data_IF_076067045407
#
_entry.id   IF_076067045407
#
_cell.length_a   1.000
_cell.length_b   1.000
_cell.length_c   1.000
_cell.angle_alpha   90.00
_cell.angle_beta   90.00
_cell.angle_gamma   90.00
#
_symmetry.space_group_name_H-M   'P 1'
#
loop_
_entity.id
_entity.type
_entity.pdbx_description
1 polymer ?
#
# COMPACT_ATOMS: atom_id res chain seq x y z
N UNK A 1 8.84 14.42 5.43
CA UNK A 1 7.72 13.82 4.75
C UNK A 1 7.89 12.74 5.90
N UNK A 2 6.60 11.95 6.20
CA UNK A 2 6.55 10.27 6.74
C UNK A 2 6.96 9.04 5.94
N UNK A 3 8.41 8.79 5.93
CA UNK A 3 8.99 7.76 5.61
C UNK A 3 8.27 6.65 5.75
N UNK A 4 7.32 5.99 5.58
CA UNK A 4 6.33 4.91 5.86
C UNK A 4 6.84 3.39 4.89
N UNK A 5 8.26 2.96 5.00
CA UNK A 5 9.13 2.05 4.77
C UNK A 5 9.32 0.71 5.64
N UNK A 6 9.87 0.18 5.16
CA UNK A 6 10.05 -1.26 6.15
C UNK A 6 10.93 -1.14 7.34
N UNK A 7 11.59 -0.40 7.62
CA UNK A 7 12.72 -0.17 8.71
C UNK A 7 11.64 0.74 9.42
N UNK A 8 10.82 1.71 9.22
CA UNK A 8 10.08 2.66 10.15
C UNK A 8 8.71 1.42 10.70
N UNK A 9 8.17 0.50 10.14
CA UNK A 9 7.10 -0.18 10.24
C UNK A 9 7.52 -1.29 11.39
N UNK A 10 9.26 -1.89 11.04
CA UNK A 10 9.68 -2.49 12.05
C UNK A 10 9.91 -1.65 13.52
N UNK A 11 10.39 -0.28 13.45
CA UNK A 11 10.96 0.72 14.60
C UNK A 11 9.11 0.50 15.17
N UNK A 12 8.22 1.26 14.44
CA UNK A 12 7.30 1.16 14.94
C UNK A 12 6.45 0.14 16.06
N UNK A 13 6.57 -0.87 15.43
CA UNK A 13 6.00 -2.32 16.21
C UNK A 13 6.86 -2.62 17.42
N UNK A 14 8.11 -2.35 17.29
CA UNK A 14 8.61 -3.03 18.11
C UNK A 14 9.50 -1.79 18.91
N UNK A 15 9.53 -0.96 18.75
CA UNK A 15 10.14 0.12 19.95
C UNK A 15 9.42 1.07 20.36
N UNK A 16 8.34 1.77 19.00
CA UNK A 16 7.42 2.90 19.70
C UNK A 16 6.00 2.64 20.39
N UNK A 17 5.07 1.55 19.58
CA UNK A 17 4.15 1.29 20.46
C UNK A 17 4.37 -0.37 20.28
N UNK A 18 4.97 -0.79 20.86
CA UNK A 18 4.73 -2.52 21.42
C UNK A 18 3.28 -2.84 21.99
N UNK A 19 3.58 -3.70 21.55
CA UNK A 19 1.73 -4.51 21.95
C UNK A 19 0.54 -3.85 21.55
N UNK A 20 0.75 -2.92 20.58
CA UNK A 20 -0.54 -2.08 20.08
C UNK A 20 -0.62 -2.43 18.40
N UNK A 21 -1.45 -2.88 17.80
CA UNK A 21 -1.64 -3.04 16.46
C UNK A 21 -1.61 -1.57 15.47
N UNK A 22 -0.53 -1.84 15.22
CA UNK A 22 -0.20 -0.58 14.19
C UNK A 22 -0.47 -0.91 12.79
N UNK A 23 -1.50 -0.11 12.19
CA UNK A 23 -2.00 -0.59 10.60
C UNK A 23 -2.11 0.71 9.81
N UNK A 24 -0.88 0.30 9.00
CA UNK A 24 -0.89 0.91 8.17
C UNK A 24 -2.09 1.27 6.91
N UNK A 25 -2.13 2.70 6.47
CA UNK A 25 -3.18 2.49 5.87
C UNK A 25 -2.87 3.21 4.88
N UNK A 26 -3.31 3.58 3.21
CA UNK A 26 -3.16 4.14 2.37
C UNK A 26 -4.03 4.85 1.82
N UNK A 27 -4.25 6.39 1.80
CA UNK A 27 -5.56 6.96 1.63
C UNK A 27 -5.37 7.75 0.15
N UNK A 28 -5.84 8.39 -0.33
CA UNK A 28 -6.49 9.03 -1.68
C UNK A 28 -7.82 9.10 -1.57
N UNK A 29 -7.85 10.85 -2.33
CA UNK A 29 -9.42 11.16 -2.36
C UNK A 29 -10.63 10.18 -2.95
N UNK A 30 -9.93 9.54 -4.26
CA UNK A 30 -10.85 8.45 -4.84
C UNK A 30 -11.58 7.62 -4.38
N UNK A 31 -10.48 6.89 -3.52
CA UNK A 31 -11.07 5.32 -3.04
C UNK A 31 -11.47 5.59 -1.60
N UNK A 32 -11.09 6.37 -0.76
CA UNK A 32 -10.85 6.19 0.59
C UNK A 32 -9.70 5.95 1.01
N UNK A 33 -9.96 4.61 2.15
CA UNK A 33 -9.01 4.31 2.46
C UNK A 33 -8.57 2.72 2.19
N UNK A 34 -7.62 2.50 1.67
CA UNK A 34 -7.02 0.96 1.96
C UNK A 34 -6.13 0.33 2.96
N UNK A 35 -6.34 -0.67 3.81
CA UNK A 35 -6.00 -1.05 5.02
C UNK A 35 -4.60 -2.44 4.41
N UNK A 36 -3.92 -2.00 4.96
CA UNK A 36 -2.56 -3.01 4.69
C UNK A 36 -2.92 -4.53 5.34
N UNK A 37 -2.15 -5.80 4.80
CA UNK A 37 -2.30 -6.81 5.36
C UNK A 37 -2.04 -6.86 6.61
N UNK A 38 -2.83 -7.71 7.44
CA UNK A 38 -2.37 -7.90 8.72
C UNK A 38 -0.81 -8.62 8.93
N UNK A 39 0.00 -7.76 10.09
CA UNK A 39 1.90 -8.24 9.84
C UNK A 39 1.43 -9.72 10.29
N UNK A 40 2.73 -10.06 9.45
CA UNK A 40 3.25 -11.46 9.32
C UNK A 40 4.73 -11.11 8.74
N UNK A 41 5.66 -11.69 9.87
CA UNK A 41 7.00 -11.93 9.81
C UNK A 41 7.72 -12.13 8.82
N UNK A 42 7.00 -12.97 7.78
CA UNK A 42 7.67 -13.41 6.90
C UNK A 42 7.49 -12.20 5.96
N UNK A 43 6.93 -11.19 5.55
CA UNK A 43 6.83 -9.92 4.87
C UNK A 43 7.96 -9.33 5.15
N UNK A 44 9.03 -9.84 5.99
CA UNK A 44 10.23 -8.59 6.11
C UNK A 44 9.78 -7.30 6.73
N UNK A 45 8.79 -7.12 7.15
CA UNK A 45 8.14 -6.06 7.36
C UNK A 45 7.70 -5.33 5.96
N UNK A 46 7.46 -5.55 4.93
CA UNK A 46 6.84 -5.26 4.08
C UNK A 46 5.13 -4.31 4.44
N UNK A 47 5.20 -3.58 3.88
CA UNK A 47 3.60 -2.57 3.88
C UNK A 47 2.76 -3.43 2.82
N UNK A 48 1.80 -4.11 2.35
CA UNK A 48 1.40 -4.64 1.55
C UNK A 48 0.04 -3.92 1.46
N UNK A 49 -0.63 -2.88 0.73
CA UNK A 49 -2.12 -2.75 0.38
C UNK A 49 -3.16 -3.62 0.10
N UNK A 50 -4.58 -3.59 0.04
CA UNK A 50 -5.39 -4.01 -0.68
C UNK A 50 -6.51 -3.47 -0.83
N UNK A 51 -6.36 -2.82 -2.11
CA UNK A 51 -7.62 -1.84 -2.44
C UNK A 51 -9.41 -2.13 -2.34
N UNK A 52 -10.30 -1.40 -2.27
CA UNK A 52 -11.51 -2.34 -1.53
C UNK A 52 -12.06 -2.72 -3.12
N UNK A 53 -11.61 -4.05 -3.46
CA UNK A 53 -11.85 -4.48 -5.21
C UNK A 53 -13.55 -4.95 -4.52
N UNK A 54 -15.04 -4.96 -5.34
CA UNK A 54 -14.56 -4.21 -6.91
C UNK A 54 -14.52 -2.86 -7.17
N UNK A 55 -15.06 -2.09 -6.18
CA UNK A 55 -15.20 -0.66 -6.18
C UNK A 55 -13.67 0.40 -6.58
N UNK A 56 -12.43 -0.40 -6.46
CA UNK A 56 -11.30 0.60 -6.18
C UNK A 56 -10.39 -0.83 -6.75
N UNK A 57 -9.41 -0.83 -7.71
CA UNK A 57 -8.04 -1.38 -8.32
C UNK A 57 -7.26 -0.19 -8.82
N UNK A 58 -6.07 -1.22 -8.26
CA UNK A 58 -4.76 -0.13 -8.45
C UNK A 58 -3.84 -1.39 -9.80
N UNK A 59 -3.57 -0.54 -10.03
CA UNK A 59 -2.37 -0.96 -11.17
C UNK A 59 -1.28 0.08 -11.09
N UNK A 60 -0.04 -0.92 -11.33
CA UNK A 60 1.25 -0.42 -11.45
C UNK A 60 1.45 0.18 -12.90
N UNK A 61 1.74 1.42 -13.32
CA UNK A 61 1.91 1.62 -14.80
C UNK A 61 3.41 1.90 -14.96
N UNK A 62 3.87 2.49 -16.13
CA UNK A 62 4.98 3.42 -16.62
C UNK A 62 5.00 4.79 -16.16
N UNK A 63 5.76 5.16 -15.37
CA UNK A 63 5.40 7.12 -15.30
C UNK A 63 5.38 7.76 -16.76
N UNK A 64 5.91 7.52 -18.25
CA UNK A 64 5.75 7.71 -19.20
C UNK A 64 4.56 7.59 -20.04
N UNK A 65 4.01 6.11 -20.11
CA UNK A 65 2.46 5.30 -20.27
C UNK A 65 1.79 4.94 -19.44
N UNK A 66 0.59 5.70 -19.12
CA UNK A 66 -0.51 4.82 -18.45
C UNK A 66 -0.91 3.66 -18.82
N UNK A 67 -1.22 3.48 -19.88
CA UNK A 67 -1.71 2.04 -20.16
C UNK A 67 -0.42 0.79 -20.51
N UNK A 68 0.75 1.00 -20.18
CA UNK A 68 1.46 0.23 -20.03
C UNK A 68 1.64 -0.34 -18.07
N UNK A 69 1.40 -1.29 -18.24
CA UNK A 69 1.49 -1.87 -16.70
C UNK A 69 2.97 -2.69 -16.64
N UNK A 70 3.60 -2.16 -15.58
CA UNK A 70 4.35 -2.89 -15.22
C UNK A 70 4.72 -4.44 -14.61
N UNK A 71 5.50 -5.28 -15.01
CA UNK A 71 5.64 -6.80 -14.16
C UNK A 71 5.30 -6.30 -12.50
N UNK A 72 5.47 -7.75 -11.90
CA UNK A 72 5.79 -7.98 -10.70
C UNK A 72 6.89 -8.14 -9.88
N UNK A 73 6.82 -7.20 -8.80
CA UNK A 73 8.10 -7.04 -8.24
C UNK A 73 8.91 -5.78 -8.44
N UNK A 74 7.78 -5.05 -9.73
CA UNK A 74 8.38 -3.65 -10.31
C UNK A 74 8.25 -2.44 -10.00
N UNK A 75 8.67 -1.50 -9.54
CA UNK A 75 8.17 0.41 -9.42
C UNK A 75 7.64 0.43 -10.28
N UNK A 76 6.38 1.21 -10.04
CA UNK A 76 5.84 1.80 -10.89
C UNK A 76 4.79 3.45 -10.50
N UNK A 77 4.01 3.90 -11.16
CA UNK A 77 3.29 5.19 -11.25
C UNK A 77 1.89 4.38 -10.61
N UNK A 78 1.70 4.67 -9.73
CA UNK A 78 0.04 3.66 -9.05
C UNK A 78 -0.81 4.50 -9.93
N UNK A 79 -1.94 3.83 -10.75
CA UNK A 79 -2.92 4.52 -11.34
C UNK A 79 -3.99 3.15 -10.59
N UNK A 80 -5.25 4.29 -10.16
CA UNK A 80 -6.33 3.81 -9.78
C UNK A 80 -7.50 4.12 -10.35
N UNK A 81 -8.14 2.78 -10.73
CA UNK A 81 -9.75 2.61 -10.69
C UNK A 81 -10.58 2.62 -10.02
N UNK A 82 -11.59 3.97 -10.17
CA UNK A 82 -12.87 3.68 -9.40
C UNK A 82 -13.98 3.09 -10.11
N UNK A 83 -14.77 2.05 -9.48
CA UNK A 83 -16.37 1.57 -10.33
C UNK A 83 -17.04 2.38 -9.60
N UNK A 84 -17.41 3.37 -10.39
CA UNK A 84 -19.35 4.18 -9.49
C UNK A 84 -19.95 3.89 -10.27
N UNK A 85 -21.47 4.04 -9.77
CA UNK A 85 -22.65 4.19 -10.64
C UNK A 85 -22.96 4.78 -11.49
#
# INVERSE_FOLDING_TARGET
>A
GTEMNAQFHRFAREELVPDIDFIPTYGNTLMGLAYSKPFEQTDNYSIIYYPPNPRAVIELVTPDDPYETVGYGKTGRVMLTTLTE
#
